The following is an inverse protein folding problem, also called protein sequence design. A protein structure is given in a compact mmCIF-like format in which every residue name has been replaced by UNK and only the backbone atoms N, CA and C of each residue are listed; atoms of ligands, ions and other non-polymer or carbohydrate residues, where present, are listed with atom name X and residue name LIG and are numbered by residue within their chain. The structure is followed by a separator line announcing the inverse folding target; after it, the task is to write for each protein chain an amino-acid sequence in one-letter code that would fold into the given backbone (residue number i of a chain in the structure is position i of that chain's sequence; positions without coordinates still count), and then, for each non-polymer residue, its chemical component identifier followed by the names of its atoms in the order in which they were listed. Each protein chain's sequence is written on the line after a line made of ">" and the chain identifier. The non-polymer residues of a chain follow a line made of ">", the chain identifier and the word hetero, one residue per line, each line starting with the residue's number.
data_IF_100937109821
#
_entry.id   IF_100937109821
#
_cell.length_a   1.000
_cell.length_b   1.000
_cell.length_c   1.000
_cell.angle_alpha   90.00
_cell.angle_beta   90.00
_cell.angle_gamma   90.00
#
_symmetry.space_group_name_H-M   'P 1'
#
loop_
_entity.id
_entity.type
_entity.pdbx_description
1 polymer ?
#
# COMPACT_ATOMS: atom_id res chain seq x y z
N UNK A 1 6.78 -16.47 -3.04
CA UNK A 1 6.07 -16.37 -1.99
C UNK A 1 7.48 -15.47 -0.90
N UNK A 2 7.23 -14.12 -0.31
CA UNK A 2 7.99 -13.39 0.84
C UNK A 2 7.05 -13.38 1.91
N UNK A 3 7.36 -13.64 3.20
CA UNK A 3 6.99 -13.59 4.62
C UNK A 3 8.28 -12.91 5.80
N UNK A 4 8.03 -11.96 6.07
CA UNK A 4 8.51 -11.46 6.92
C UNK A 4 7.79 -11.44 8.38
N UNK A 5 8.80 -11.59 9.68
CA UNK A 5 8.04 -10.99 10.80
C UNK A 5 9.15 -9.80 11.42
N UNK A 6 8.24 -9.02 12.17
CA UNK A 6 8.99 -7.76 12.58
C UNK A 6 8.50 -7.74 14.43
N UNK A 7 9.55 -6.86 14.88
CA UNK A 7 8.88 -6.17 16.41
C UNK A 7 9.67 -4.81 16.23
N UNK A 8 9.23 -3.98 16.15
CA UNK A 8 8.89 -2.19 16.13
C UNK A 8 8.60 -1.74 17.83
N UNK A 9 9.53 -1.28 18.18
CA UNK A 9 9.15 -0.33 19.39
C UNK A 9 9.58 0.95 18.38
N UNK A 10 8.69 1.88 19.06
CA UNK A 10 8.86 3.17 18.93
C UNK A 10 8.57 4.28 20.32
N UNK A 11 9.06 4.68 20.46
CA UNK A 11 9.55 5.90 21.66
C UNK A 11 8.86 7.26 21.19
N UNK A 12 8.35 8.22 21.83
CA UNK A 12 8.11 9.69 21.70
C UNK A 12 7.26 9.44 20.38
N UNK A 13 5.89 9.13 20.78
CA UNK A 13 4.78 8.45 19.46
C UNK A 13 4.03 9.50 19.70
N UNK A 14 4.08 10.59 18.51
CA UNK A 14 3.25 12.15 17.95
C UNK A 14 1.91 11.33 17.99
N UNK A 15 0.77 12.13 19.10
CA UNK A 15 -0.41 11.46 18.40
C UNK A 15 -1.15 12.83 18.49
N UNK A 16 -2.41 12.60 18.03
CA UNK A 16 -3.22 14.44 18.55
C UNK A 16 -4.19 13.96 19.64
N UNK A 17 -4.09 14.36 20.35
CA UNK A 17 -4.69 14.46 21.33
C UNK A 17 -6.06 15.74 21.14
N UNK A 18 -6.95 15.25 21.73
CA UNK A 18 -8.28 16.55 22.08
C UNK A 18 -8.67 16.70 23.41
N UNK A 19 -8.93 17.85 23.60
CA UNK A 19 -9.60 17.99 24.78
C UNK A 19 -10.22 19.10 24.55
N UNK A 20 -11.43 19.56 25.85
CA UNK A 20 -12.48 20.67 26.20
C UNK A 20 -11.72 21.48 27.00
N UNK A 21 -11.42 22.71 26.97
CA UNK A 21 -10.92 23.86 27.90
C UNK A 21 -11.89 24.50 28.47
N UNK A 22 -11.34 24.53 30.07
CA UNK A 22 -11.99 25.03 31.27
C UNK A 22 -12.84 26.31 30.85
N UNK A 23 -11.80 26.77 30.01
CA UNK A 23 -11.74 28.17 30.39
C UNK A 23 -13.12 28.95 29.85
N UNK A 24 -13.25 28.31 28.77
CA UNK A 24 -13.73 28.74 27.54
C UNK A 24 -15.18 27.45 27.15
N UNK A 25 -14.88 26.28 27.31
CA UNK A 25 -15.56 25.16 26.98
C UNK A 25 -15.37 24.28 25.53
N UNK A 26 -14.35 25.57 25.06
CA UNK A 26 -14.61 25.35 23.63
C UNK A 26 -13.86 23.79 23.29
N UNK A 27 -13.53 22.89 22.45
CA UNK A 27 -12.84 21.91 21.78
C UNK A 27 -11.17 22.23 21.02
N UNK A 28 -10.40 22.17 21.92
CA UNK A 28 -8.76 21.91 21.40
C UNK A 28 -8.14 21.08 20.76
N UNK A 29 -7.66 20.87 19.77
CA UNK A 29 -6.41 20.20 19.52
C UNK A 29 -5.37 20.05 18.96
N UNK A 30 -4.66 19.64 19.63
CA UNK A 30 -3.17 19.54 19.97
C UNK A 30 -2.14 18.29 19.44
N UNK A 31 -1.00 18.59 19.25
CA UNK A 31 -0.03 17.41 18.86
C UNK A 31 1.31 16.97 20.18
N UNK A 32 1.02 16.05 20.73
CA UNK A 32 2.49 15.86 21.63
C UNK A 32 2.40 14.36 21.09
N UNK A 33 3.60 14.51 22.23
CA UNK A 33 5.23 12.87 21.86
C UNK A 33 4.12 12.21 22.86
N UNK A 34 3.02 11.68 22.66
CA UNK A 34 2.10 10.76 23.64
C UNK A 34 2.64 10.05 24.53
N UNK A 35 3.00 8.65 24.01
CA UNK A 35 3.45 7.70 24.36
C UNK A 35 4.67 6.51 23.89
N UNK A 36 5.15 5.57 24.41
CA UNK A 36 5.30 4.73 23.46
C UNK A 36 4.81 3.38 22.93
N UNK A 37 5.02 3.33 21.69
CA UNK A 37 4.14 1.97 21.45
C UNK A 37 5.11 1.12 20.69
N UNK A 38 4.00 0.11 20.90
CA UNK A 38 5.33 -1.45 20.05
C UNK A 38 3.96 -2.31 18.57
N UNK A 39 4.84 -2.74 18.09
CA UNK A 39 4.16 -3.31 17.09
C UNK A 39 4.98 -4.63 16.48
N UNK A 40 4.57 -5.81 16.44
CA UNK A 40 4.77 -6.94 16.84
C UNK A 40 4.26 -7.99 15.70
N UNK A 41 4.44 -7.91 14.56
CA UNK A 41 3.56 -8.79 13.23
C UNK A 41 4.51 -9.50 12.49
N UNK A 42 4.08 -9.78 11.26
CA UNK A 42 4.29 -10.92 10.26
C UNK A 42 3.58 -10.08 9.02
N UNK A 43 4.25 -9.72 7.74
CA UNK A 43 3.96 -9.74 6.58
C UNK A 43 4.32 -10.73 5.31
N UNK A 44 3.08 -10.43 4.74
CA UNK A 44 2.86 -11.61 4.05
C UNK A 44 2.62 -10.70 2.22
N UNK A 45 3.39 -11.56 1.03
CA UNK A 45 3.58 -10.95 0.31
C UNK A 45 3.24 -12.07 -0.85
N UNK A 46 1.97 -12.51 -1.37
CA UNK A 46 1.92 -13.41 -2.24
C UNK A 46 1.68 -13.53 -3.72
N UNK A 47 2.12 -13.95 -4.80
CA UNK A 47 2.47 -13.30 -6.08
C UNK A 47 2.10 -14.90 -6.99
N UNK A 48 0.76 -15.29 -7.21
CA UNK A 48 0.67 -16.63 -7.51
C UNK A 48 -0.37 -16.03 -9.24
N UNK A 49 0.42 -16.98 -10.46
CA UNK A 49 -0.62 -17.15 -11.76
C UNK A 49 -1.07 -18.20 -11.35
N UNK A 50 -2.52 -18.33 -10.83
CA UNK A 50 -3.59 -19.00 -10.35
C UNK A 50 -3.63 -20.18 -12.12
N UNK A 51 -3.79 -19.12 -13.01
CA UNK A 51 -4.01 -19.89 -13.98
C UNK A 51 -3.27 -18.44 -15.27
N UNK A 52 -3.69 -19.38 -16.60
CA UNK A 52 -2.62 -18.65 -17.75
C UNK A 52 -3.33 -16.80 -17.93
N UNK A 53 -4.79 -16.96 -17.50
CA UNK A 53 -5.85 -15.93 -17.54
C UNK A 53 -5.61 -14.91 -16.23
N UNK A 54 -5.35 -15.68 -15.13
CA UNK A 54 -5.43 -14.50 -13.76
C UNK A 54 -3.84 -14.91 -12.96
N UNK A 55 -3.48 -13.25 -12.87
CA UNK A 55 -2.79 -13.42 -12.05
C UNK A 55 -3.09 -12.93 -11.08
N UNK A 56 -2.61 -13.27 -9.12
CA UNK A 56 -3.29 -12.54 -8.15
C UNK A 56 -1.81 -12.35 -7.50
N UNK A 57 -2.08 -11.15 -6.76
CA UNK A 57 -1.17 -10.70 -5.92
C UNK A 57 -1.93 -10.13 -4.60
N UNK A 58 -1.18 -10.51 -3.31
CA UNK A 58 -2.16 -10.82 -1.91
C UNK A 58 -1.09 -9.68 -1.38
N UNK A 59 -1.28 -8.78 -1.20
CA UNK A 59 -0.41 -8.27 0.54
C UNK A 59 -1.14 -8.40 1.70
N UNK A 60 -0.39 -9.12 2.66
CA UNK A 60 -1.48 -9.46 3.95
C UNK A 60 -0.16 -8.26 5.35
N UNK A 61 -0.69 -7.81 6.37
CA UNK A 61 0.26 -7.27 7.50
C UNK A 61 -0.55 -7.91 8.64
N UNK A 62 -0.24 -8.50 9.27
CA UNK A 62 -1.27 -8.94 10.96
C UNK A 62 -0.20 -8.71 11.79
N UNK A 63 -0.50 -7.78 12.77
CA UNK A 63 -0.40 -7.62 14.08
C UNK A 63 -0.35 -6.91 15.39
N UNK A 64 -0.18 -7.39 16.23
CA UNK A 64 0.00 -7.41 17.69
C UNK A 64 0.36 -5.03 17.87
N UNK A 65 -0.52 -4.79 18.26
CA UNK A 65 -0.41 -2.78 18.40
C UNK A 65 -0.44 -2.74 19.84
N UNK A 66 0.65 -2.49 20.76
CA UNK A 66 -0.02 -2.12 22.15
C UNK A 66 0.52 -0.36 21.68
N UNK A 67 -0.22 0.46 22.39
CA UNK A 67 -0.27 1.80 22.60
C UNK A 67 0.09 1.96 24.31
N UNK A 68 1.49 2.49 24.97
CA UNK A 68 0.97 2.40 26.60
C UNK A 68 0.48 3.89 26.91
N UNK A 69 -0.18 3.66 28.29
CA UNK A 69 -0.96 4.94 28.74
C UNK A 69 -0.01 6.77 28.53
N UNK A 70 -0.74 7.66 28.70
CA UNK A 70 -0.35 8.96 28.92
C UNK A 70 -0.82 9.83 29.83
N UNK A 71 -0.20 10.79 30.36
CA UNK A 71 -0.63 11.47 31.12
C UNK A 71 0.27 12.96 31.20
N UNK A 72 -1.51 13.75 31.03
CA UNK A 72 -0.25 15.20 30.46
C UNK A 72 -1.17 16.21 30.82
N UNK A 73 -0.94 17.48 31.78
CA UNK A 73 -1.41 18.86 32.05
C UNK A 73 -1.58 19.62 31.19
N UNK A 74 -2.95 19.45 30.40
CA UNK A 74 -2.85 20.72 29.57
C UNK A 74 -3.69 21.85 29.69
N UNK A 75 -3.38 22.75 30.15
CA UNK A 75 -4.82 23.91 30.36
C UNK A 75 -5.14 24.26 32.48
N UNK A 76 -4.40 23.21 32.74
CA UNK A 76 -4.51 23.16 34.01
C UNK A 76 -5.88 21.97 34.22
N UNK A 77 -5.70 20.80 32.90
CA UNK A 77 -6.47 19.66 33.57
C UNK A 77 -5.27 18.81 32.94
N UNK A 78 -5.70 17.57 33.89
CA UNK A 78 -5.28 16.30 33.81
C UNK A 78 -5.80 15.59 32.45
N UNK A 79 -5.47 15.22 31.37
CA UNK A 79 -5.78 14.58 30.64
C UNK A 79 -4.73 13.67 30.32
N UNK A 80 -5.74 11.97 30.96
CA UNK A 80 -5.20 10.75 30.85
C UNK A 80 -5.65 9.96 29.44
N UNK A 81 -4.94 8.78 29.31
CA UNK A 81 -5.19 7.63 27.69
C UNK A 81 -4.59 6.70 28.45
N UNK A 82 -5.54 5.90 28.21
CA UNK A 82 -5.36 4.39 29.12
C UNK A 82 -4.40 3.69 27.76
N UNK A 83 -3.39 3.27 28.65
CA UNK A 83 -2.83 1.72 27.55
C UNK A 83 -3.74 1.04 26.89
N UNK A 84 -3.79 0.92 25.57
CA UNK A 84 -4.86 0.15 24.53
C UNK A 84 -3.96 -0.43 24.11
N UNK A 85 -4.08 -2.02 23.80
CA UNK A 85 -3.39 -2.79 23.03
C UNK A 85 -4.72 -3.55 21.88
N UNK A 86 -4.39 -3.83 20.86
CA UNK A 86 -5.59 -5.02 19.56
C UNK A 86 -4.57 -5.38 18.88
N UNK A 87 -5.23 -6.43 18.48
CA UNK A 87 -4.55 -7.22 17.43
C UNK A 87 -5.27 -6.83 16.18
N UNK A 88 -4.55 -6.42 14.99
CA UNK A 88 -4.81 -5.24 13.92
C UNK A 88 -4.08 -6.03 12.38
N UNK A 89 -4.78 -6.30 11.67
CA UNK A 89 -4.67 -6.85 10.16
C UNK A 89 -4.94 -5.63 8.91
N UNK A 90 -4.06 -5.41 7.98
CA UNK A 90 -4.67 -5.53 6.84
C UNK A 90 -4.55 -5.98 5.43
N UNK A 91 -5.52 -5.81 4.39
CA UNK A 91 -4.64 -6.48 3.62
C UNK A 91 -5.01 -5.79 2.60
N UNK A 92 -4.38 -6.22 1.19
CA UNK A 92 -4.53 -5.76 -0.36
C UNK A 92 -4.67 -7.06 -0.99
N UNK A 93 -5.80 -7.22 -1.67
CA UNK A 93 -5.84 -7.71 -3.15
C UNK A 93 -6.01 -7.27 -4.38
N UNK A 94 -5.22 -7.68 -5.16
CA UNK A 94 -4.93 -7.38 -6.94
C UNK A 94 -5.48 -8.23 -7.50
N UNK A 95 -6.39 -8.51 -8.52
CA UNK A 95 -6.09 -9.82 -9.37
C UNK A 95 -6.47 -8.94 -10.98
N UNK A 96 -5.50 -9.52 -11.60
CA UNK A 96 -5.63 -9.07 -13.11
C UNK A 96 -6.32 -10.71 -14.00
N UNK A 97 -7.01 -10.28 -14.77
CA UNK A 97 -7.55 -10.84 -15.52
C UNK A 97 -7.13 -10.48 -17.10
N UNK A 98 -6.45 -11.28 -18.02
CA UNK A 98 -6.11 -11.10 -19.75
C UNK A 98 -7.03 -12.35 -20.17
N UNK A 99 -7.80 -11.49 -20.79
CA UNK A 99 -9.01 -12.65 -21.52
C UNK A 99 -8.56 -12.68 -22.94
N UNK A 100 -9.30 -13.29 -23.82
CA UNK A 100 -8.97 -13.29 -25.08
C UNK A 100 -9.22 -11.84 -25.79
N UNK A 101 -8.87 -11.49 -26.90
CA UNK A 101 -10.12 -10.53 -27.77
C UNK A 101 -9.13 -9.24 -26.60
N UNK A 102 -7.73 -9.17 -26.55
CA UNK A 102 -7.38 -7.93 -25.73
C UNK A 102 -8.00 -7.19 -24.77
N UNK A 103 -8.85 -7.84 -24.10
CA UNK A 103 -9.35 -7.61 -22.91
C UNK A 103 -8.76 -7.91 -21.30
N UNK A 104 -8.95 -7.11 -20.62
CA UNK A 104 -8.18 -7.21 -19.66
C UNK A 104 -9.07 -6.08 -18.59
N UNK A 105 -9.16 -7.08 -17.40
CA UNK A 105 -9.84 -6.91 -16.10
C UNK A 105 -8.70 -6.73 -15.24
N UNK A 106 -8.73 -5.64 -13.77
CA UNK A 106 -8.20 -5.58 -13.05
C UNK A 106 -9.19 -5.42 -11.93
N UNK A 107 -9.22 -5.99 -10.91
CA UNK A 107 -9.98 -6.04 -9.54
C UNK A 107 -8.79 -5.21 -8.71
N UNK A 108 -9.11 -4.69 -7.69
CA UNK A 108 -8.07 -4.02 -6.31
C UNK A 108 -9.22 -3.95 -5.02
N UNK A 109 -8.72 -4.88 -3.98
CA UNK A 109 -9.55 -4.65 -2.80
C UNK A 109 -8.78 -4.36 -1.78
N UNK A 110 -8.86 -3.48 -1.04
CA UNK A 110 -8.40 -3.07 0.16
C UNK A 110 -9.12 -3.39 1.63
N UNK A 111 -8.71 -4.02 2.37
CA UNK A 111 -9.31 -3.87 3.85
C UNK A 111 -8.18 -3.51 5.16
N UNK A 112 -8.79 -2.61 5.75
CA UNK A 112 -8.16 -2.52 7.23
C UNK A 112 -8.89 -2.72 8.24
N UNK A 113 -8.23 -3.80 9.45
CA UNK A 113 -9.26 -3.81 10.42
C UNK A 113 -9.11 -3.01 11.47
N UNK A 114 -10.06 -2.71 12.27
CA UNK A 114 -10.22 -1.98 13.50
C UNK A 114 -8.61 -1.81 14.36
N UNK A 115 -8.36 0.08 14.32
CA UNK A 115 -7.22 -0.11 15.33
C UNK A 115 -7.45 1.13 15.94
N UNK A 116 -6.38 0.70 17.45
CA UNK A 116 -6.63 1.04 18.14
C UNK A 116 -6.08 2.70 18.08
N UNK A 117 -5.94 4.31 18.65
CA UNK A 117 -5.44 5.21 18.77
C UNK A 117 -5.57 5.60 20.33
N UNK A 118 -4.85 6.33 20.51
CA UNK A 118 -5.06 7.47 21.52
C UNK A 118 -6.05 7.53 22.66
N UNK A 119 -7.04 7.96 21.96
CA UNK A 119 -8.61 8.43 22.42
C UNK A 119 -9.67 7.34 22.51
N UNK A 120 -9.44 6.32 21.97
CA UNK A 120 -10.51 5.51 21.03
C UNK A 120 -9.87 4.57 19.93
N UNK A 121 -10.41 4.43 18.82
CA UNK A 121 -10.58 3.28 17.82
C UNK A 121 -10.59 4.07 16.26
N UNK A 122 -10.09 3.79 15.71
CA UNK A 122 -10.57 4.01 14.20
C UNK A 122 -11.11 2.52 13.35
N UNK A 123 -12.52 2.87 13.05
CA UNK A 123 -13.05 1.57 12.45
C UNK A 123 -12.56 0.73 11.10
N UNK A 124 -12.98 -0.52 11.36
CA UNK A 124 -12.76 -1.33 10.07
C UNK A 124 -13.04 -0.28 8.64
N UNK A 125 -12.00 -0.78 7.53
CA UNK A 125 -12.53 0.09 6.27
C UNK A 125 -12.32 -0.82 5.28
N UNK A 126 -13.37 -1.26 4.34
CA UNK A 126 -13.21 -1.39 3.06
C UNK A 126 -12.99 -0.80 1.70
N UNK A 127 -12.38 -0.82 0.59
CA UNK A 127 -12.95 -0.77 -0.33
C UNK A 127 -12.76 -1.58 -1.53
N UNK A 128 -13.14 -0.87 -2.52
CA UNK A 128 -13.03 -2.38 -3.70
C UNK A 128 -12.86 -1.12 -5.26
N UNK A 129 -11.41 -1.17 -5.87
CA UNK A 129 -11.46 -0.31 -7.33
C UNK A 129 -11.50 -2.07 -8.66
N UNK A 130 -12.34 -1.49 -9.52
CA UNK A 130 -12.70 -1.91 -10.63
C UNK A 130 -12.13 -1.38 -11.99
N UNK A 131 -11.18 -2.01 -12.57
CA UNK A 131 -10.90 -1.79 -13.89
C UNK A 131 -10.84 -2.35 -15.45
N UNK A 132 -11.87 -1.85 -16.21
CA UNK A 132 -12.21 -2.49 -17.46
C UNK A 132 -11.03 -1.98 -18.62
N UNK A 133 -10.25 -2.86 -19.27
CA UNK A 133 -9.58 -2.20 -20.46
C UNK A 133 -9.58 -3.30 -21.62
N UNK A 134 -10.06 -2.50 -22.88
CA UNK A 134 -10.05 -3.42 -24.24
C UNK A 134 -9.30 -2.39 -25.86
N UNK A 135 -8.72 -3.39 -26.19
CA UNK A 135 -7.87 -3.03 -27.38
C UNK A 135 -8.31 -3.30 -28.55
N UNK A 136 -8.23 -2.23 -29.44
CA UNK A 136 -8.79 -2.58 -31.03
C UNK A 136 -7.80 -2.36 -32.14
N UNK A 137 -7.67 -2.73 -33.13
CA UNK A 137 -7.36 -2.23 -34.04
C UNK A 137 -5.34 -2.56 -33.88
N UNK A 138 -5.34 -3.70 -34.01
CA UNK A 138 -4.05 -4.40 -33.67
C UNK A 138 -3.20 -3.26 -32.41
N UNK A 139 -4.14 -2.91 -31.50
CA UNK A 139 -3.01 -1.84 -30.56
C UNK A 139 -3.34 -0.22 -30.08
N UNK A 140 -3.57 -0.05 -31.58
CA UNK A 140 -4.05 1.62 -31.96
C UNK A 140 -5.00 2.06 -31.48
N UNK A 141 -5.96 1.50 -30.52
CA UNK A 141 -7.44 2.37 -29.75
C UNK A 141 -7.17 1.62 -28.57
N UNK A 142 -7.26 2.32 -27.72
CA UNK A 142 -7.94 1.53 -26.22
C UNK A 142 -8.56 2.30 -25.25
N UNK A 143 -9.40 1.39 -25.34
CA UNK A 143 -10.94 1.82 -24.29
C UNK A 143 -10.40 1.45 -23.23
N UNK A 144 -10.23 2.23 -22.21
CA UNK A 144 -10.53 1.67 -20.50
C UNK A 144 -11.70 2.60 -19.70
N UNK A 145 -12.18 1.75 -18.73
CA UNK A 145 -13.33 2.22 -17.72
C UNK A 145 -12.73 1.71 -16.39
N UNK A 146 -12.19 2.81 -15.23
CA UNK A 146 -11.76 2.61 -14.29
C UNK A 146 -13.15 3.06 -13.25
N UNK A 147 -13.79 2.53 -12.51
CA UNK A 147 -14.31 2.69 -11.53
C UNK A 147 -13.69 2.35 -9.72
N UNK A 148 -14.01 3.55 -9.55
CA UNK A 148 -13.40 3.81 -8.40
C UNK A 148 -13.99 3.78 -6.78
N UNK A 149 -13.89 3.05 -5.91
CA UNK A 149 -14.94 2.67 -4.54
C UNK A 149 -16.16 2.26 -5.33
N UNK A 150 -16.15 0.75 -6.09
CA UNK A 150 -17.25 0.19 -6.63
C UNK A 150 -18.32 0.05 -5.43
N UNK A 151 -18.46 -0.22 -4.64
CA UNK A 151 -19.24 -0.72 -3.48
C UNK A 151 -19.67 0.48 -2.49
N UNK A 152 -18.60 1.97 -3.04
CA UNK A 152 -19.44 2.64 -2.57
C UNK A 152 -19.12 2.46 -0.67
N UNK A 153 -17.91 2.47 -0.24
CA UNK A 153 -17.49 1.84 1.15
C UNK A 153 -16.60 2.55 1.46
N UNK A 154 -15.87 3.55 0.68
CA UNK A 154 -14.37 4.14 1.44
C UNK A 154 -14.27 5.12 2.61
N UNK A 155 -14.94 4.72 3.23
CA UNK A 155 -15.03 5.97 4.63
C UNK A 155 -14.10 5.75 6.04
N UNK A 156 -13.82 6.62 6.04
CA UNK A 156 -13.09 6.92 7.59
C UNK A 156 -13.80 7.13 8.83
N UNK A 157 -13.82 6.35 9.63
CA UNK A 157 -14.65 6.32 10.89
C UNK A 157 -13.66 6.66 12.09
N UNK A 158 -13.99 7.01 13.12
CA UNK A 158 -13.33 7.57 14.44
C UNK A 158 -14.23 7.21 15.23
N UNK A 159 -13.72 6.55 16.44
CA UNK A 159 -14.22 6.85 17.86
C UNK A 159 -13.54 7.64 18.55
N UNK A 160 -13.34 8.64 19.38
CA UNK A 160 -12.79 9.23 20.12
C UNK A 160 -13.72 9.72 21.48
N UNK A 161 -13.28 8.61 22.51
CA UNK A 161 -13.49 8.48 24.04
C UNK A 161 -12.73 9.81 24.81
N UNK A 162 -13.66 10.39 25.77
CA UNK A 162 -12.28 11.25 27.13
C UNK A 162 -13.18 11.40 28.00
N UNK A 163 -12.77 11.51 29.48
CA UNK A 163 -13.53 11.51 30.70
C UNK A 163 -14.95 12.89 30.29
N UNK A 164 -14.75 13.91 29.82
CA UNK A 164 -15.10 15.43 29.18
C UNK A 164 -16.37 14.82 27.77
N UNK A 165 -15.87 14.23 26.70
CA UNK A 165 -16.56 13.91 25.77
C UNK A 165 -16.58 12.20 24.91
N UNK A 166 -17.71 12.21 24.24
CA UNK A 166 -18.01 11.06 23.20
C UNK A 166 -17.68 12.26 21.94
N UNK A 167 -17.18 11.65 20.46
CA UNK A 167 -17.23 12.00 19.73
C UNK A 167 -16.73 10.99 18.20
N UNK A 168 -18.10 11.07 17.62
CA UNK A 168 -17.82 9.72 16.17
C UNK A 168 -17.77 10.59 15.62
N UNK A 169 -17.03 10.62 14.44
CA UNK A 169 -16.95 11.83 13.25
C UNK A 169 -16.68 10.18 12.15
N UNK A 170 -17.59 10.97 10.78
CA UNK A 170 -17.02 10.06 9.45
C UNK A 170 -16.80 11.20 8.37
N UNK A 171 -16.00 10.71 7.78
CA UNK A 171 -15.00 10.97 6.75
C UNK A 171 -15.12 10.59 5.44
N UNK A 172 -15.84 11.19 4.14
CA UNK A 172 -15.41 10.39 3.00
C UNK A 172 -14.48 11.53 2.40
N UNK A 173 -13.82 10.53 1.70
CA UNK A 173 -11.99 11.27 1.19
C UNK A 173 -12.24 11.12 -0.45
N UNK A 174 -13.00 10.74 -0.70
CA UNK A 174 -14.29 10.38 -1.83
C UNK A 174 -15.25 9.65 -1.89
N UNK A 175 -15.85 9.71 -3.12
CA UNK A 175 -17.13 8.79 -3.40
C UNK A 175 -16.68 7.79 -4.58
N UNK A 176 -17.64 6.80 -4.95
CA UNK A 176 -17.91 6.35 -6.02
C UNK A 176 -17.54 7.14 -6.93
N UNK A 177 -16.37 6.99 -8.09
CA UNK A 177 -15.98 7.91 -9.31
C UNK A 177 -15.45 6.94 -10.62
N UNK A 178 -16.39 7.21 -11.65
CA UNK A 178 -15.89 6.84 -13.10
C UNK A 178 -15.66 6.99 -13.87
N UNK A 179 -14.24 6.59 -14.43
CA UNK A 179 -13.49 7.28 -15.54
C UNK A 179 -13.22 6.77 -16.47
N UNK A 180 -13.60 7.22 -18.08
CA UNK A 180 -13.34 7.08 -19.00
C UNK A 180 -11.97 7.45 -19.86
N UNK A 181 -11.21 6.28 -20.32
CA UNK A 181 -10.41 6.94 -21.09
C UNK A 181 -10.44 6.38 -22.31
N UNK A 182 -10.12 6.97 -23.44
CA UNK A 182 -9.77 6.77 -24.96
C UNK A 182 -8.38 7.54 -24.73
N UNK A 183 -7.60 6.26 -25.42
CA UNK A 183 -6.24 6.46 -26.20
C UNK A 183 -6.10 6.03 -27.30
N UNK A 184 -5.61 6.66 -28.50
CA UNK A 184 -5.57 6.17 -29.79
C UNK A 184 -3.67 6.55 -30.20
N UNK A 185 -3.32 5.33 -30.33
CA UNK A 185 -1.79 5.31 -30.62
C UNK A 185 -1.20 5.41 -31.74
N UNK A 186 -0.74 6.51 -32.44
CA UNK A 186 -0.51 6.43 -33.99
C UNK A 186 1.34 6.40 -34.11
N UNK A 187 1.94 6.39 -35.03
CA UNK A 187 3.65 5.46 -35.48
C UNK A 187 3.71 4.54 -35.27
N UNK A 188 4.80 4.52 -36.29
CA UNK A 188 5.38 3.19 -36.40
C UNK A 188 6.51 2.27 -34.77
N UNK A 189 5.21 2.00 -34.18
CA UNK A 189 5.68 1.82 -32.57
C UNK A 189 6.60 -0.21 -32.69
N UNK A 190 7.26 -0.20 -33.92
CA UNK A 190 8.05 -1.61 -34.34
C UNK A 190 9.20 -1.30 -32.99
N UNK A 191 9.50 -1.78 -31.97
CA UNK A 191 10.27 -1.34 -30.80
C UNK A 191 11.25 -2.28 -31.43
N UNK A 192 12.62 -1.55 -31.64
CA UNK A 192 13.91 -2.47 -32.24
C UNK A 192 14.17 -3.46 -31.34
N UNK A 193 13.86 -4.45 -31.84
CA UNK A 193 14.54 -5.68 -30.79
C UNK A 193 15.73 -5.66 -30.08
N UNK A 194 16.12 -5.53 -29.29
CA UNK A 194 17.04 -5.08 -28.20
C UNK A 194 18.79 -5.86 -28.73
N UNK A 195 19.19 -5.43 -29.15
CA UNK A 195 20.53 -6.05 -30.08
C UNK A 195 21.25 -6.97 -28.68
N UNK A 196 21.04 -8.32 -29.11
CA UNK A 196 22.28 -8.92 -28.26
C UNK A 196 23.70 -8.43 -28.09
N UNK A 197 24.21 -8.00 -26.93
CA UNK A 197 25.43 -7.88 -26.69
C UNK A 197 25.71 -9.52 -26.89
N UNK A 198 26.77 -9.23 -27.83
CA UNK A 198 27.64 -10.86 -27.92
C UNK A 198 28.17 -10.68 -26.94
N UNK A 199 28.75 -11.19 -25.81
CA UNK A 199 30.01 -11.01 -24.77
C UNK A 199 30.92 -11.95 -25.44
N UNK A 200 31.84 -11.86 -26.41
CA UNK A 200 32.96 -12.49 -26.54
C UNK A 200 34.16 -11.99 -25.59
N UNK A 201 34.27 -13.31 -24.69
CA UNK A 201 35.04 -13.33 -23.04
C UNK A 201 35.38 -15.00 -23.45
N UNK A 202 35.97 -15.07 -24.51
CA UNK A 202 36.89 -16.62 -25.00
C UNK A 202 37.54 -16.34 -26.14
N UNK A 203 38.59 -16.36 -25.51
CA UNK A 203 39.80 -16.30 -26.50
C UNK A 203 40.73 -15.66 -26.37
N UNK A 204 41.15 -15.65 -24.65
CA UNK A 204 42.77 -15.55 -24.43
C UNK A 204 43.35 -16.63 -23.85
N UNK A 205 44.26 -17.48 -24.28
CA UNK A 205 44.60 -18.94 -23.93
C UNK A 205 44.65 -19.77 -24.82
N UNK A 206 45.36 -19.79 -25.59
CA UNK A 206 45.65 -20.78 -26.11
C UNK A 206 46.49 -20.32 -27.61
N UNK A 207 47.80 -19.87 -27.43
CA UNK A 207 48.86 -20.16 -28.50
C UNK A 207 50.03 -19.64 -28.29
N UNK A 208 50.88 -20.08 -28.01
CA UNK A 208 52.58 -19.19 -27.02
C UNK A 208 52.87 -20.62 -27.59
N UNK A 209 53.22 -20.93 -28.80
CA UNK A 209 54.02 -22.02 -29.51
C UNK A 209 54.50 -22.32 -30.48
N UNK A 210 55.42 -22.10 -31.23
CA UNK A 210 56.13 -22.34 -32.18
C UNK A 210 56.31 -21.19 -32.94
N UNK A 211 57.45 -20.73 -33.83
CA UNK A 211 58.15 -20.10 -34.48
C UNK A 211 59.16 -19.55 -34.49
N UNK A 212 60.88 -20.20 -33.94
CA UNK A 212 62.35 -20.12 -34.12
C UNK A 212 61.92 -20.75 -35.82
N UNK A 213 62.21 -20.42 -36.99
CA UNK A 213 63.30 -19.92 -37.89
C UNK A 213 62.63 -19.22 -39.07
N UNK A 214 63.47 -18.64 -39.73
CA UNK A 214 63.43 -18.52 -41.05
C UNK A 214 64.70 -17.64 -41.39
N UNK A 215 65.51 -17.90 -42.43
CA UNK A 215 67.05 -18.04 -42.90
C UNK A 215 66.86 -16.66 -44.27
N UNK A 216 68.05 -16.77 -44.00
CA UNK A 216 68.41 -16.21 -45.36
C UNK A 216 68.09 -14.83 -46.10
N UNK A 217 68.80 -13.62 -46.70
CA UNK A 217 70.13 -13.40 -47.06
C UNK A 217 70.73 -12.68 -46.30
#
# INVERSE_FOLDING_TARGET
>A
MLISAYYRPTSDVIQRIKYQSSTDNMMYQTYMNVSNSLSTGLELVLKNKICRILDLTTTANAYYYKLDGFTYNIDGQTITGESNNNFTWNARMQASLMLPWDISLQLSGRYRARQVITQGYRKANFSMDLGLRKTFLNKKLTLAINCRDLLNTRKFENYTSSDTFTRYQKNWRSGRTVNLSLTWNFGNMKAKAPKKKVNNSANEDSENMNGMDNGYE
#
